data_IF_918189751046
#
_entry.id   IF_918189751046
#
_cell.length_a   1.000
_cell.length_b   1.000
_cell.length_c   1.000
_cell.angle_alpha   90.00
_cell.angle_beta   90.00
_cell.angle_gamma   90.00
#
_symmetry.space_group_name_H-M   'P 1'
#
loop_
_entity.id
_entity.type
_entity.pdbx_description
1 polymer ?
#
# COMPACT_ATOMS: atom_id res chain seq x y z
N UNK A 1 -13.25 18.98 -64.82
CA UNK A 1 -11.99 19.09 -65.01
C UNK A 1 -11.70 20.37 -63.52
N UNK A 2 -11.27 19.72 -62.56
CA UNK A 2 -10.18 18.78 -61.89
C UNK A 2 -9.05 19.53 -62.68
N UNK A 3 -7.94 19.34 -60.86
CA UNK A 3 -7.34 19.27 -59.67
C UNK A 3 -6.38 19.79 -59.58
N UNK A 4 -6.16 20.79 -58.48
CA UNK A 4 -5.55 20.49 -57.36
C UNK A 4 -3.90 20.80 -57.06
N UNK A 5 -3.79 21.43 -56.02
CA UNK A 5 -2.22 21.26 -55.69
C UNK A 5 -1.59 23.07 -55.86
N UNK A 6 -0.93 23.47 -54.66
CA UNK A 6 0.01 22.88 -53.43
C UNK A 6 -0.20 24.16 -52.31
N UNK A 7 -1.11 23.49 -51.03
CA UNK A 7 -1.05 24.24 -49.76
C UNK A 7 -1.14 22.85 -48.63
N UNK A 8 0.10 22.75 -48.72
CA UNK A 8 0.37 21.79 -47.35
C UNK A 8 -0.31 22.69 -46.20
N UNK A 9 -1.00 22.29 -44.74
CA UNK A 9 -1.15 22.65 -43.85
C UNK A 9 0.09 22.06 -42.75
N UNK A 10 0.78 23.74 -42.05
CA UNK A 10 1.51 23.20 -41.17
C UNK A 10 0.82 22.06 -40.03
N UNK A 11 0.95 21.57 -39.75
CA UNK A 11 0.55 20.45 -38.67
C UNK A 11 1.20 20.55 -36.99
N UNK A 12 1.07 20.69 -36.26
CA UNK A 12 1.83 21.28 -34.70
C UNK A 12 2.33 19.70 -34.44
N UNK A 13 3.59 20.12 -33.91
CA UNK A 13 4.42 18.80 -33.46
C UNK A 13 4.20 19.16 -31.70
N UNK A 14 3.16 18.22 -31.49
CA UNK A 14 2.91 18.38 -30.30
C UNK A 14 2.47 16.92 -29.27
N UNK A 15 2.78 15.82 -30.40
CA UNK A 15 2.63 14.54 -30.03
C UNK A 15 3.32 13.57 -29.30
N UNK A 16 4.97 14.58 -30.14
CA UNK A 16 5.93 13.42 -29.53
C UNK A 16 6.53 13.86 -28.00
N UNK A 17 6.25 15.00 -27.72
CA UNK A 17 6.45 15.76 -26.19
C UNK A 17 5.89 14.60 -24.75
N UNK A 18 4.49 14.78 -25.04
CA UNK A 18 3.49 14.15 -24.70
C UNK A 18 3.91 12.85 -23.80
N UNK A 19 4.27 12.08 -25.34
CA UNK A 19 4.07 10.30 -25.49
C UNK A 19 5.88 9.90 -24.62
N UNK A 20 6.89 10.63 -24.87
CA UNK A 20 8.09 11.07 -23.86
C UNK A 20 7.99 11.19 -22.45
N UNK A 21 7.13 12.32 -22.48
CA UNK A 21 6.95 12.28 -21.06
C UNK A 21 5.72 11.41 -20.33
N UNK A 22 5.14 11.37 -20.72
CA UNK A 22 4.02 9.84 -20.51
C UNK A 22 5.02 8.74 -20.07
N UNK A 23 6.11 8.05 -20.93
CA UNK A 23 6.81 6.63 -21.18
C UNK A 23 8.14 7.18 -19.41
N UNK A 24 8.29 8.67 -19.51
CA UNK A 24 9.27 8.93 -18.48
C UNK A 24 8.86 8.96 -16.86
N UNK A 25 7.28 9.27 -17.09
CA UNK A 25 6.52 9.44 -15.68
C UNK A 25 6.14 7.59 -15.39
N UNK A 26 6.18 6.81 -16.48
CA UNK A 26 5.41 5.67 -16.08
C UNK A 26 7.10 4.77 -15.68
N UNK A 27 7.92 4.95 -16.17
CA UNK A 27 9.60 4.56 -15.59
C UNK A 27 9.91 4.97 -14.04
N UNK A 28 9.90 6.21 -14.04
CA UNK A 28 9.60 6.82 -12.88
C UNK A 28 9.05 5.86 -11.77
N UNK A 29 7.70 5.97 -11.78
CA UNK A 29 6.60 5.26 -10.61
C UNK A 29 7.11 3.75 -11.10
N UNK A 30 7.71 3.40 -11.97
CA UNK A 30 8.59 1.88 -11.72
C UNK A 30 9.75 1.51 -11.09
N UNK A 31 10.61 2.70 -11.08
CA UNK A 31 11.49 2.60 -10.44
C UNK A 31 11.50 2.83 -8.61
N UNK A 32 10.91 3.84 -8.39
CA UNK A 32 10.03 4.43 -7.21
C UNK A 32 9.64 3.43 -6.59
N UNK A 33 8.32 2.64 -6.82
CA UNK A 33 8.01 1.47 -6.23
C UNK A 33 8.68 0.41 -6.20
N UNK A 34 9.77 -0.28 -7.26
CA UNK A 34 11.36 -1.12 -6.84
C UNK A 34 11.71 -0.81 -5.83
N UNK A 35 11.84 0.55 -5.62
CA UNK A 35 12.96 0.73 -4.23
C UNK A 35 12.60 1.30 -3.18
N UNK A 36 11.48 1.06 -3.11
CA UNK A 36 10.36 1.38 -1.37
C UNK A 36 9.40 0.53 -1.43
N UNK A 37 8.50 -0.34 -2.71
CA UNK A 37 7.61 -0.88 -2.11
C UNK A 37 7.80 -2.47 -3.29
N UNK A 38 8.94 -3.20 -2.55
CA UNK A 38 9.60 -4.23 -3.55
C UNK A 38 8.50 -5.09 -3.60
N UNK A 39 7.77 -5.70 -2.61
CA UNK A 39 6.78 -6.49 -2.42
C UNK A 39 5.31 -6.28 -3.46
N UNK A 40 5.07 -4.77 -3.29
CA UNK A 40 4.22 -4.27 -4.39
C UNK A 40 4.91 -4.34 -5.77
N UNK A 41 5.87 -3.83 -6.07
CA UNK A 41 6.06 -3.71 -7.20
C UNK A 41 6.40 -5.33 -7.63
N UNK A 42 7.05 -6.39 -7.07
CA UNK A 42 6.44 -8.41 -7.38
C UNK A 42 5.32 -8.46 -7.63
N UNK A 43 4.21 -7.75 -7.02
CA UNK A 43 2.63 -8.35 -6.92
C UNK A 43 2.03 -7.48 -7.99
N UNK A 44 2.89 -6.50 -8.67
CA UNK A 44 2.29 -5.51 -9.79
C UNK A 44 2.68 -6.38 -11.47
N UNK A 45 4.06 -6.55 -11.06
CA UNK A 45 4.34 -7.94 -12.20
C UNK A 45 3.08 -8.94 -12.81
N UNK A 46 2.84 -8.73 -11.71
CA UNK A 46 1.58 -10.25 -11.94
C UNK A 46 0.47 -9.94 -12.39
N UNK A 47 0.10 -8.69 -12.46
CA UNK A 47 -1.08 -7.98 -12.74
C UNK A 47 -1.00 -7.96 -14.63
N UNK A 48 -2.59 -7.87 -14.76
CA UNK A 48 -2.31 -7.84 -16.45
C UNK A 48 -1.53 -6.51 -17.16
N UNK A 49 -0.86 -6.77 -18.32
CA UNK A 49 -0.23 -6.08 -18.81
C UNK A 49 -0.53 -4.14 -18.63
N UNK A 50 -1.83 -4.66 -19.21
CA UNK A 50 -2.57 -3.26 -19.59
C UNK A 50 -2.98 -2.43 -18.49
N UNK A 51 -3.29 -3.11 -16.86
CA UNK A 51 -2.71 -2.36 -15.52
C UNK A 51 -1.75 -2.03 -15.07
N UNK A 52 -0.83 -2.63 -15.12
CA UNK A 52 0.48 -2.82 -14.46
C UNK A 52 0.98 -1.09 -14.38
N UNK A 53 0.52 0.00 -15.54
CA UNK A 53 1.19 0.69 -15.39
C UNK A 53 0.51 1.97 -14.16
N UNK A 54 -0.71 1.70 -14.79
CA UNK A 54 -1.75 2.42 -13.98
C UNK A 54 -1.65 1.98 -11.97
N UNK A 55 -1.27 0.34 -11.98
CA UNK A 55 -0.90 -0.06 -10.62
C UNK A 55 0.21 0.58 -9.73
N UNK A 56 1.45 1.12 -10.94
CA UNK A 56 2.83 1.51 -10.61
C UNK A 56 2.65 3.18 -10.06
N UNK A 57 1.77 3.52 -10.79
CA UNK A 57 1.33 4.98 -10.65
C UNK A 57 0.46 5.13 -9.22
N UNK A 58 -0.66 3.92 -8.93
CA UNK A 58 -1.15 4.09 -7.49
C UNK A 58 -0.26 4.00 -6.43
N UNK A 59 0.98 2.64 -6.35
CA UNK A 59 1.61 2.48 -5.82
C UNK A 59 2.68 3.89 -5.16
N UNK A 60 3.04 4.18 -6.51
CA UNK A 60 3.90 5.37 -6.36
C UNK A 60 3.30 6.68 -5.78
N UNK A 61 2.29 6.81 -5.68
CA UNK A 61 1.50 7.67 -4.94
C UNK A 61 1.26 7.16 -3.49
N UNK A 62 1.49 5.85 -2.98
CA UNK A 62 1.52 5.59 -1.95
C UNK A 62 2.70 5.67 -1.35
N UNK A 63 3.43 5.54 -1.91
CA UNK A 63 4.76 5.71 -1.43
C UNK A 63 5.66 6.81 -0.96
N UNK A 64 5.05 7.57 -2.14
CA UNK A 64 5.07 9.58 -1.83
C UNK A 64 4.52 9.47 -0.59
N UNK A 65 3.40 9.58 -0.34
CA UNK A 65 2.56 9.78 1.10
C UNK A 65 2.77 9.02 2.12
N UNK A 66 3.25 7.91 2.05
CA UNK A 66 4.33 7.38 2.99
C UNK A 66 5.12 8.14 3.93
N UNK A 67 6.02 8.25 2.92
CA UNK A 67 7.52 8.93 3.26
C UNK A 67 7.25 10.40 3.81
N UNK A 68 6.40 11.14 3.99
CA UNK A 68 5.85 12.55 3.95
C UNK A 68 6.34 12.61 5.08
N UNK A 69 5.76 11.82 6.26
CA UNK A 69 5.72 12.10 7.95
C UNK A 69 7.50 11.33 7.95
N UNK A 70 8.54 10.84 7.37
CA UNK A 70 9.70 10.43 7.90
C UNK A 70 10.55 11.30 7.25
N UNK A 71 10.15 12.25 6.32
CA UNK A 71 10.82 12.96 5.26
C UNK A 71 11.24 14.26 5.90
N UNK A 72 9.86 14.84 6.61
CA UNK A 72 10.14 16.60 6.97
C UNK A 72 10.59 16.38 8.90
N UNK A 73 10.86 17.11 8.89
CA UNK A 73 11.45 17.90 10.53
C UNK A 73 10.42 18.72 11.29
N UNK A 74 8.99 19.31 10.63
CA UNK A 74 8.06 20.35 10.96
C UNK A 74 6.96 19.68 10.28
N UNK A 75 6.00 19.95 11.03
CA UNK A 75 4.64 19.31 10.56
C UNK A 75 4.05 20.35 9.84
N UNK A 76 4.56 21.88 9.60
CA UNK A 76 4.00 22.39 8.84
C UNK A 76 4.74 22.32 7.41
N UNK A 77 5.66 21.51 7.15
CA UNK A 77 6.35 20.88 6.00
C UNK A 77 5.49 20.04 5.46
N UNK A 78 5.02 18.89 6.39
CA UNK A 78 4.07 17.70 6.37
C UNK A 78 3.14 18.15 5.90
N UNK A 79 2.63 19.30 6.05
CA UNK A 79 0.74 19.64 6.22
C UNK A 79 0.81 20.27 4.45
N UNK A 80 2.20 20.82 4.17
CA UNK A 80 2.42 21.47 2.92
C UNK A 80 2.39 20.43 1.64
N UNK A 81 3.20 18.97 2.25
CA UNK A 81 3.31 18.45 1.10
C UNK A 81 1.76 17.58 1.32
N UNK A 82 1.30 17.26 2.03
CA UNK A 82 -0.08 16.53 2.00
C UNK A 82 -1.24 17.63 0.81
N UNK A 83 -1.55 19.13 1.88
CA UNK A 83 -1.93 19.82 0.31
C UNK A 83 -1.31 19.89 -0.78
N UNK A 84 -0.31 19.84 -0.95
CA UNK A 84 0.32 19.30 -2.42
C UNK A 84 -0.09 18.25 -3.28
N UNK A 85 -0.31 17.21 -2.66
CA UNK A 85 -1.21 15.68 -3.13
C UNK A 85 -2.25 16.64 -3.54
N UNK A 86 -3.47 16.98 -2.14
CA UNK A 86 -4.36 16.95 -2.42
C UNK A 86 -5.02 18.01 -3.31
N UNK A 87 -3.95 19.10 -3.57
CA UNK A 87 -4.57 20.02 -4.56
C UNK A 87 -3.66 18.91 -6.16
N UNK A 88 -2.78 18.40 -6.33
CA UNK A 88 -2.16 17.37 -7.62
C UNK A 88 -3.90 16.92 -7.84
N UNK A 89 -4.60 16.08 -6.94
CA UNK A 89 -5.40 14.60 -7.31
C UNK A 89 -7.11 15.86 -7.49
N UNK A 90 -6.93 17.31 -7.19
CA UNK A 90 -7.82 17.62 -7.71
C UNK A 90 -7.94 18.28 -8.77
N UNK A 91 -6.51 18.71 -9.08
CA UNK A 91 -6.04 18.70 -10.80
C UNK A 91 -5.80 17.87 -11.94
N UNK A 92 -5.89 16.52 -11.01
CA UNK A 92 -5.58 16.02 -12.08
C UNK A 92 -7.17 15.44 -12.76
N UNK A 93 -8.21 15.14 -11.79
CA UNK A 93 -9.52 15.21 -12.17
C UNK A 93 -10.42 16.42 -12.93
N UNK A 94 -9.29 17.48 -13.11
CA UNK A 94 -9.84 18.71 -14.18
C UNK A 94 -8.64 18.58 -15.21
N UNK A 95 -8.29 17.55 -15.64
CA UNK A 95 -7.23 17.15 -17.12
C UNK A 95 -6.27 18.42 -16.68
N UNK A 96 -5.59 19.06 -15.98
CA UNK A 96 -4.44 19.97 -15.78
C UNK A 96 -3.65 19.47 -14.70
N UNK A 97 -3.04 17.61 -14.33
CA UNK A 97 -1.61 17.44 -13.67
C UNK A 97 -0.87 18.75 -13.74
N UNK A 98 -0.43 18.41 -12.38
CA UNK A 98 1.17 18.97 -12.49
C UNK A 98 2.54 18.31 -13.13
N UNK A 99 3.32 19.32 -13.28
CA UNK A 99 4.37 18.49 -13.41
C UNK A 99 5.24 17.85 -12.60
N UNK A 100 4.70 16.72 -12.12
CA UNK A 100 5.14 15.54 -11.35
C UNK A 100 5.20 14.30 -11.44
N UNK A 101 6.14 13.49 -12.16
CA UNK A 101 5.80 12.31 -12.40
C UNK A 101 4.92 11.07 -12.41
N UNK A 102 4.56 10.97 -10.93
CA UNK A 102 3.60 10.48 -10.17
C UNK A 102 2.22 11.17 -10.70
N UNK A 103 2.29 12.67 -10.71
CA UNK A 103 0.90 12.97 -11.07
C UNK A 103 0.85 12.72 -12.44
N UNK A 104 1.83 12.95 -13.34
CA UNK A 104 1.65 12.64 -14.90
C UNK A 104 1.00 11.45 -15.28
N UNK A 105 1.50 10.08 -14.33
CA UNK A 105 1.08 8.61 -14.60
C UNK A 105 -0.14 8.40 -14.01
N UNK A 106 -1.05 9.38 -13.29
CA UNK A 106 -1.70 9.05 -12.64
C UNK A 106 -3.21 9.68 -13.10
N UNK A 107 -2.92 11.07 -14.04
CA UNK A 107 -3.75 11.02 -14.49
C UNK A 107 -4.23 10.02 -15.65
N UNK A 108 -3.42 9.59 -16.29
CA UNK A 108 -3.66 8.55 -17.74
C UNK A 108 -4.14 7.38 -16.70
N UNK A 109 -4.02 6.70 -15.22
CA UNK A 109 -5.04 5.79 -14.41
C UNK A 109 -6.40 6.33 -14.63
N UNK A 110 -6.41 7.59 -14.07
CA UNK A 110 -7.64 7.97 -13.57
C UNK A 110 -8.45 8.24 -14.82
N UNK A 111 -7.90 8.59 -16.26
CA UNK A 111 -8.87 8.65 -17.15
C UNK A 111 -9.12 7.40 -18.03
N UNK A 112 -8.11 6.35 -17.77
CA UNK A 112 -7.94 5.21 -18.69
C UNK A 112 -8.84 4.06 -17.53
N UNK A 113 -9.19 4.37 -16.71
CA UNK A 113 -10.08 3.35 -15.50
C UNK A 113 -10.74 3.56 -14.98
N UNK A 114 -11.87 5.26 -14.95
CA UNK A 114 -12.05 6.15 -14.11
C UNK A 114 -12.16 5.95 -12.52
N UNK A 115 -11.14 5.53 -12.08
CA UNK A 115 -10.70 5.59 -10.44
C UNK A 115 -11.78 6.51 -10.08
N UNK A 116 -11.94 6.45 -8.89
CA UNK A 116 -12.69 6.94 -8.13
C UNK A 116 -12.10 8.09 -6.96
N UNK A 117 -12.46 9.20 -7.07
CA UNK A 117 -11.48 10.47 -6.83
C UNK A 117 -11.54 10.65 -4.99
N UNK A 118 -12.57 9.89 -4.81
CA UNK A 118 -12.70 9.70 -2.99
C UNK A 118 -11.65 8.79 -2.31
N UNK A 119 -11.25 7.28 -3.06
CA UNK A 119 -9.73 6.84 -2.38
C UNK A 119 -8.94 7.42 -2.28
N UNK A 120 -8.41 8.12 -3.30
CA UNK A 120 -6.83 8.56 -3.60
C UNK A 120 -7.31 10.21 -1.95
N UNK A 121 -8.66 10.97 -1.90
CA UNK A 121 -8.21 12.04 -0.77
C UNK A 121 -8.67 11.07 0.59
N UNK A 122 -9.03 10.06 0.57
CA UNK A 122 -9.24 9.36 1.81
C UNK A 122 -7.87 8.80 2.49
N UNK A 123 -6.73 8.52 1.43
CA UNK A 123 -5.66 8.45 1.66
C UNK A 123 -4.80 9.51 2.40
N UNK A 124 -5.04 10.41 1.23
CA UNK A 124 -4.05 11.76 1.88
C UNK A 124 -4.43 12.60 3.61
N UNK A 125 -6.03 12.48 3.84
CA UNK A 125 -6.85 12.65 4.83
C UNK A 125 -6.12 11.82 6.03
N UNK A 126 -6.18 10.58 5.76
CA UNK A 126 -5.73 9.81 7.07
C UNK A 126 -3.98 9.89 7.16
N UNK A 127 -3.56 10.27 5.98
CA UNK A 127 -1.73 10.33 6.28
C UNK A 127 -1.10 11.54 6.64
N UNK A 128 -2.27 12.66 6.39
CA UNK A 128 -2.38 14.14 6.95
C UNK A 128 -2.54 14.05 9.04
N UNK A 129 -3.72 13.62 9.22
CA UNK A 129 -4.09 13.13 10.59
C UNK A 129 -2.90 12.57 11.08
N UNK A 130 -2.32 11.66 10.53
CA UNK A 130 -0.97 10.92 10.92
C UNK A 130 -0.05 11.46 11.07
N UNK A 131 0.76 13.08 10.85
CA UNK A 131 1.43 13.64 11.14
C UNK A 131 1.53 14.42 12.69
N UNK A 132 0.71 13.87 13.66
CA UNK A 132 0.72 14.38 14.84
C UNK A 132 1.56 13.57 15.91
N UNK A 133 2.05 12.34 15.63
CA UNK A 133 2.56 11.02 16.03
C UNK A 133 1.65 10.34 17.32
N UNK A 134 0.56 10.81 16.75
CA UNK A 134 -0.90 10.27 17.52
C UNK A 134 -0.57 9.05 17.62
N UNK A 135 -0.27 8.11 18.97
CA UNK A 135 -0.36 6.66 19.19
C UNK A 135 -1.86 6.25 19.29
N UNK A 136 -2.18 4.80 18.31
CA UNK A 136 -3.16 4.37 18.64
C UNK A 136 -3.55 3.84 19.85
N UNK A 137 -5.01 4.13 20.28
CA UNK A 137 -5.43 3.90 21.72
C UNK A 137 -6.04 2.50 21.98
N UNK A 138 -6.41 1.62 20.51
CA UNK A 138 -7.00 0.69 20.58
C UNK A 138 -6.68 0.30 19.13
N UNK A 139 -6.83 -1.18 18.84
CA UNK A 139 -6.94 -1.63 17.57
C UNK A 139 -7.58 -1.84 16.78
N UNK A 140 -9.25 -0.89 16.74
CA UNK A 140 -9.84 -0.36 16.05
C UNK A 140 -9.45 0.83 15.19
N UNK A 141 -8.46 1.55 16.18
CA UNK A 141 -8.01 3.07 15.39
C UNK A 141 -7.06 2.37 14.88
N UNK A 142 -5.61 1.85 14.61
CA UNK A 142 -4.85 1.15 13.46
C UNK A 142 -5.74 0.40 12.54
N UNK A 143 -6.59 -0.21 12.66
CA UNK A 143 -7.59 -0.90 11.39
C UNK A 143 -8.31 0.10 10.89
N UNK A 144 -8.70 1.52 11.28
CA UNK A 144 -9.07 1.99 11.14
C UNK A 144 -8.35 3.07 9.46
N UNK A 145 -7.34 3.66 10.27
CA UNK A 145 -5.92 4.09 9.70
C UNK A 145 -5.67 3.31 8.32
N UNK A 146 -5.41 1.70 8.55
CA UNK A 146 -5.65 0.62 7.67
C UNK A 146 -6.43 1.00 6.33
N UNK A 147 -7.52 0.59 6.76
CA UNK A 147 -8.96 0.73 6.13
C UNK A 147 -8.56 2.13 5.22
N UNK A 148 -8.24 3.01 5.48
CA UNK A 148 -8.37 4.78 5.25
C UNK A 148 -6.81 4.63 4.35
N UNK A 149 -5.66 3.65 4.21
CA UNK A 149 -4.87 4.00 3.58
C UNK A 149 -4.37 2.81 2.59
N UNK A 150 -4.22 1.40 3.00
CA UNK A 150 -3.91 0.31 2.18
C UNK A 150 -4.76 -0.59 1.78
N UNK A 151 -6.47 -0.19 2.14
CA UNK A 151 -7.37 -1.03 1.77
C UNK A 151 -7.96 0.17 0.15
N UNK A 152 -7.59 1.56 0.84
CA UNK A 152 -8.13 2.64 -0.23
C UNK A 152 -7.47 2.00 -1.56
N UNK A 153 -5.87 2.18 -1.65
CA UNK A 153 -4.94 1.43 -2.78
C UNK A 153 -5.61 0.14 -3.02
N UNK A 154 -6.01 -0.96 -2.56
CA UNK A 154 -6.46 -1.92 -2.98
C UNK A 154 -8.40 -1.87 -3.79
N UNK A 155 -8.98 -0.70 -3.10
CA UNK A 155 -10.25 -0.34 -4.26
C UNK A 155 -9.17 0.33 -5.69
N UNK A 156 -8.65 1.05 -5.42
CA UNK A 156 -8.05 1.79 -6.95
C UNK A 156 -7.45 0.54 -7.42
N UNK A 157 -6.79 -0.20 -7.21
CA UNK A 157 -6.44 -1.40 -7.75
C UNK A 157 -7.31 -2.01 -8.46
N UNK A 158 -8.38 -3.17 -7.71
CA UNK A 158 -9.52 -3.66 -8.34
C UNK A 158 -10.47 -2.55 -9.59
N UNK A 159 -10.43 -1.08 -9.03
CA UNK A 159 -11.17 -0.29 -10.26
C UNK A 159 -10.18 -0.30 -11.55
N UNK A 160 -9.06 -0.73 -11.53
CA UNK A 160 -7.62 -0.75 -12.66
C UNK A 160 -7.47 -2.11 -13.47
N UNK A 161 -8.57 -2.82 -12.84
CA UNK A 161 -9.42 -4.35 -13.39
C UNK A 161 -10.35 -4.04 -13.55
N UNK A 162 -11.33 -3.55 -13.62
CA UNK A 162 -12.70 -2.83 -14.03
C UNK A 162 -13.70 -3.97 -12.90
N UNK A 163 -13.19 -4.13 -11.39
CA UNK A 163 -14.20 -4.83 -11.21
C UNK A 163 -14.75 -3.68 -9.83
N UNK A 164 -15.89 -4.12 -10.07
CA UNK A 164 -16.88 -3.59 -9.30
C UNK A 164 -17.62 -4.73 -8.67
N UNK A 165 -17.11 -4.91 -7.35
CA UNK A 165 -17.75 -6.17 -7.12
C UNK A 165 -18.18 -5.75 -5.19
N UNK A 166 -19.13 -6.10 -4.76
CA UNK A 166 -18.88 -5.63 -3.20
C UNK A 166 -18.18 -7.08 -2.16
N UNK A 167 -18.41 -7.92 -3.07
CA UNK A 167 -17.43 -9.35 -2.13
C UNK A 167 -16.15 -8.87 -2.13
N UNK A 168 -15.81 -8.62 -3.47
CA UNK A 168 -14.02 -7.92 -3.81
C UNK A 168 -13.63 -6.98 -3.07
N UNK A 169 -15.08 -5.43 -2.71
CA UNK A 169 -14.44 -4.82 -1.43
C UNK A 169 -14.29 -5.20 -0.60
N UNK A 170 -15.15 -6.21 0.15
CA UNK A 170 -15.06 -6.51 1.81
C UNK A 170 -14.12 -7.22 1.69
N UNK A 171 -13.38 -8.35 0.85
CA UNK A 171 -12.34 -8.81 0.63
C UNK A 171 -11.21 -7.96 0.58
N UNK A 172 -10.92 -6.51 0.04
CA UNK A 172 -9.92 -5.44 0.01
C UNK A 172 -9.93 -4.36 1.06
N UNK A 173 -11.31 -4.61 1.88
CA UNK A 173 -10.83 -4.21 3.07
C UNK A 173 -10.39 -4.56 4.50
N UNK A 174 -10.72 -6.19 4.31
CA UNK A 174 -10.41 -6.67 5.65
C UNK A 174 -8.26 -7.42 5.01
N UNK A 175 -8.21 -7.32 3.89
CA UNK A 175 -6.82 -7.39 3.28
C UNK A 175 -6.08 -6.28 3.61
N UNK A 176 -6.48 -5.13 3.13
CA UNK A 176 -5.91 -3.64 3.55
C UNK A 176 -5.50 -3.34 4.66
N UNK A 177 -6.93 -4.15 5.90
CA UNK A 177 -6.71 -3.75 7.47
C UNK A 177 -5.42 -4.98 7.96
N UNK A 178 -5.16 -6.12 7.60
CA UNK A 178 -4.32 -7.03 7.66
C UNK A 178 -2.54 -6.59 7.61
N UNK A 179 -2.78 -5.70 5.85
CA UNK A 179 -1.55 -5.76 5.82
C UNK A 179 -0.92 -4.24 6.51
N UNK A 180 -1.91 -3.30 6.80
CA UNK A 180 -1.47 -1.69 7.63
C UNK A 180 -1.32 -2.62 9.15
N UNK A 181 -1.72 -3.68 9.67
CA UNK A 181 -1.58 -4.05 11.19
C UNK A 181 0.24 -4.70 10.86
N UNK A 182 0.30 -5.40 10.08
CA UNK A 182 1.71 -5.98 9.69
C UNK A 182 2.54 -5.14 9.29
N UNK A 183 2.43 -4.04 8.40
CA UNK A 183 3.47 -2.87 8.60
C UNK A 183 3.49 -2.11 9.66
N UNK A 184 2.65 -1.67 10.24
CA UNK A 184 2.72 -1.15 11.80
C UNK A 184 3.33 -2.21 12.69
N UNK A 185 3.10 -3.30 12.63
CA UNK A 185 3.84 -4.36 13.52
C UNK A 185 5.57 -4.31 12.60
N UNK A 186 5.88 -4.48 11.54
CA UNK A 186 7.01 -4.20 11.02
C UNK A 186 7.93 -3.24 11.08
N UNK A 187 7.45 -2.19 11.58
CA UNK A 187 7.63 -0.72 11.55
C UNK A 187 8.07 -0.59 13.43
N UNK A 188 7.80 -1.27 13.95
CA UNK A 188 8.19 -0.88 15.53
C UNK A 188 9.82 -0.96 15.53
N UNK A 189 10.73 -1.97 14.88
CA UNK A 189 12.14 -1.33 15.15
C UNK A 189 12.52 0.05 14.88
N UNK A 190 11.96 0.26 13.55
CA UNK A 190 12.71 1.42 13.12
C UNK A 190 12.01 2.76 13.78
N UNK A 191 11.03 3.01 14.16
CA UNK A 191 10.08 3.50 15.71
C UNK A 191 10.87 3.44 16.46
N UNK A 192 11.21 2.08 17.33
CA UNK A 192 12.06 2.21 18.93
C UNK A 192 13.78 3.27 18.73
N UNK A 193 14.03 2.75 17.29
CA UNK A 193 15.11 3.22 17.26
C UNK A 193 15.30 4.67 17.18
N UNK A 194 14.14 5.57 17.21
CA UNK A 194 13.80 6.91 17.16
C UNK A 194 13.19 7.05 18.43
N UNK A 195 13.21 6.23 19.43
CA UNK A 195 12.57 6.46 20.69
C UNK A 195 10.48 6.64 20.60
N UNK A 196 10.30 5.88 19.44
CA UNK A 196 9.15 6.07 19.83
C UNK A 196 8.51 4.95 19.37
N UNK A 197 7.40 5.01 19.58
CA UNK A 197 6.18 3.44 19.24
C UNK A 197 4.98 3.48 19.22
N UNK A 198 4.07 3.00 18.22
CA UNK A 198 3.04 3.31 17.59
C UNK A 198 2.40 2.32 17.37
N UNK A 199 2.37 0.91 18.93
CA UNK A 199 1.57 -0.08 18.77
C UNK A 199 0.16 0.72 19.73
N UNK A 200 -0.93 -0.65 19.40
CA UNK A 200 -1.93 -0.04 20.19
C UNK A 200 -2.03 -0.29 22.33
N UNK A 201 -2.18 0.88 22.30
CA UNK A 201 -1.80 1.35 23.63
C UNK A 201 -3.03 0.16 24.86
N UNK A 202 -4.15 -0.15 24.38
CA UNK A 202 -5.05 -0.60 25.64
C UNK A 202 -4.33 -2.14 25.43
N UNK A 203 -3.50 -2.63 24.17
CA UNK A 203 -2.85 -4.33 24.14
C UNK A 203 -1.75 -4.27 24.62
N UNK A 204 -0.67 -3.03 25.08
CA UNK A 204 0.17 -3.10 25.33
C UNK A 204 -0.07 -2.95 26.78
N UNK A 205 -1.00 -2.34 27.52
CA UNK A 205 -1.20 -2.35 28.86
C UNK A 205 -1.90 -3.62 29.83
N UNK A 206 -2.90 -4.03 29.04
CA UNK A 206 -3.09 -5.83 28.84
C UNK A 206 -1.77 -6.76 29.32
N UNK A 207 -0.96 -6.48 28.54
CA UNK A 207 0.35 -7.56 28.66
C UNK A 207 1.11 -6.65 29.68
N UNK A 208 1.21 -5.58 30.49
CA UNK A 208 1.96 -4.77 31.13
C UNK A 208 3.40 -4.25 30.18
N UNK A 209 3.42 -4.36 29.34
CA UNK A 209 4.43 -3.87 28.48
C UNK A 209 4.55 -2.67 28.20
N UNK A 210 5.52 -1.90 28.89
CA UNK A 210 6.00 -0.65 28.92
C UNK A 210 6.55 -0.13 27.29
N UNK A 211 6.61 0.78 26.81
CA UNK A 211 7.08 1.40 25.75
C UNK A 211 8.52 1.32 25.95
N UNK A 212 9.35 2.02 26.65
CA UNK A 212 10.86 1.59 26.84
C UNK A 212 11.04 -0.21 26.67
N UNK A 213 9.91 -1.17 26.83
CA UNK A 213 10.57 -2.59 26.37
C UNK A 213 10.86 -2.61 24.50
N UNK A 214 9.77 -1.80 23.67
CA UNK A 214 9.94 -2.07 22.73
C UNK A 214 11.31 -1.21 22.82
N UNK A 215 11.75 -0.11 23.25
CA UNK A 215 12.79 0.62 22.96
C UNK A 215 14.32 -0.05 22.84
N UNK A 216 14.18 -0.71 24.07
CA UNK A 216 15.45 -1.80 24.08
C UNK A 216 15.09 -2.75 23.36
N UNK A 217 14.25 -3.30 22.43
CA UNK A 217 14.14 -4.46 21.56
C UNK A 217 14.21 -5.57 22.94
N UNK A 218 12.93 -5.25 23.96
CA UNK A 218 12.61 -6.37 24.79
C UNK A 218 12.57 -7.84 24.21
N UNK A 219 12.65 -9.12 24.59
CA UNK A 219 12.20 -10.63 24.42
C UNK A 219 11.95 -11.10 25.44
N UNK A 220 11.42 -10.12 26.60
CA UNK A 220 10.19 -10.59 27.37
C UNK A 220 9.06 -11.39 26.76
N UNK A 221 8.22 -12.01 27.76
CA UNK A 221 7.21 -12.65 27.79
C UNK A 221 5.81 -11.31 27.24
N UNK A 222 5.64 -10.72 28.06
CA UNK A 222 4.68 -9.52 27.90
C UNK A 222 5.05 -8.99 26.53
N UNK A 223 6.33 -8.34 25.80
CA UNK A 223 6.58 -8.18 24.68
C UNK A 223 5.49 -8.62 23.51
N UNK A 224 6.55 -10.05 23.71
CA UNK A 224 6.06 -11.21 22.63
C UNK A 224 4.13 -11.33 22.69
N UNK A 225 3.92 -11.34 24.11
CA UNK A 225 1.91 -11.57 24.01
C UNK A 225 1.25 -10.54 23.07
N UNK A 226 2.15 -8.82 23.59
CA UNK A 226 1.83 -8.12 22.36
C UNK A 226 1.97 -8.02 21.30
N UNK A 227 2.79 -8.71 20.63
CA UNK A 227 2.90 -8.87 18.90
C UNK A 227 2.19 -10.49 18.81
N UNK A 228 2.36 -10.93 19.85
CA UNK A 228 0.93 -12.01 19.30
C UNK A 228 -0.56 -11.67 18.88
N UNK A 229 -1.04 -10.43 19.93
CA UNK A 229 -2.18 -10.27 19.86
C UNK A 229 -2.70 -9.72 18.35
N UNK A 230 -1.09 -8.54 18.48
CA UNK A 230 -1.75 -8.09 17.41
C UNK A 230 -1.66 -8.65 16.17
N UNK A 231 -0.78 -9.19 15.85
CA UNK A 231 -0.34 -10.28 14.70
C UNK A 231 -2.04 -11.30 14.71
N UNK A 232 -2.65 -11.77 16.11
CA UNK A 232 -3.69 -12.52 15.67
C UNK A 232 -4.76 -11.61 14.94
N UNK A 233 -5.43 -10.25 15.52
CA UNK A 233 -6.19 -9.49 14.98
C UNK A 233 -5.76 -9.49 13.24
N UNK A 234 -4.38 -9.18 13.12
CA UNK A 234 -3.98 -9.31 11.52
C UNK A 234 -4.42 -10.91 10.32
N UNK A 235 -4.46 -11.93 11.33
CA UNK A 235 -4.95 -13.10 10.84
C UNK A 235 -6.03 -13.17 10.99
N UNK A 236 -7.06 -12.69 11.48
CA UNK A 236 -8.50 -12.77 11.85
C UNK A 236 -8.88 -12.17 10.35
N UNK A 237 -8.38 -11.18 9.91
CA UNK A 237 -8.87 -10.44 8.54
C UNK A 237 -8.39 -11.22 7.37
N UNK A 238 -7.47 -11.82 7.77
CA UNK A 238 -6.80 -12.25 6.37
C UNK A 238 -7.95 -14.10 6.49
N UNK A 239 -8.37 -14.36 7.58
CA UNK A 239 -9.52 -15.42 8.00
C UNK A 239 -10.95 -15.02 7.40
N UNK A 240 -11.09 -13.83 7.29
CA UNK A 240 -12.40 -13.19 7.00
C UNK A 240 -12.26 -12.85 5.49
N UNK A 241 -10.92 -12.67 4.83
CA UNK A 241 -11.01 -12.05 3.02
C UNK A 241 -11.64 -14.00 2.61
N UNK A 242 -10.42 -14.62 3.20
CA UNK A 242 -10.53 -16.06 2.49
C UNK A 242 -11.62 -16.75 3.06
N UNK A 243 -12.15 -18.08 2.57
CA UNK A 243 -12.95 -19.09 2.90
C UNK A 243 -12.43 -19.09 4.43
N UNK A 244 -12.77 -19.39 5.63
CA UNK A 244 -12.89 -20.62 6.75
C UNK A 244 -14.00 -21.55 5.71
N UNK A 245 -13.42 -22.25 4.92
CA UNK A 245 -14.15 -23.47 4.80
C UNK A 245 -13.96 -24.52 5.81
N UNK A 246 -14.77 -24.61 6.85
CA UNK A 246 -14.79 -25.36 8.17
C UNK A 246 -15.51 -26.55 6.58
N UNK A 247 -14.83 -27.44 6.01
CA UNK A 247 -15.45 -28.85 5.72
C UNK A 247 -14.17 -29.82 6.45
N UNK A 248 -14.55 -30.58 7.26
CA UNK A 248 -13.15 -31.52 7.77
C UNK A 248 -13.97 -33.03 6.42
N UNK A 249 -13.55 -32.79 5.42
CA UNK A 249 -13.02 -33.71 4.31
C UNK A 249 -11.53 -34.02 4.46
N UNK A 250 -11.11 -35.49 4.80
CA UNK A 250 -9.71 -35.83 4.73
C UNK A 250 -9.52 -35.77 3.97
N UNK A 251 -8.70 -34.37 3.14
CA UNK A 251 -7.76 -34.30 2.23
C UNK A 251 -6.51 -33.50 2.32
N UNK A 252 -5.25 -33.58 1.92
CA UNK A 252 -3.85 -33.48 2.06
C UNK A 252 -4.27 -31.61 1.61
N UNK A 253 -3.91 -31.10 2.79
CA UNK A 253 -3.89 -29.63 3.08
C UNK A 253 -2.63 -29.24 1.60
N UNK A 254 -3.06 -28.75 0.30
CA UNK A 254 -1.96 -27.96 -0.69
C UNK A 254 -2.62 -26.72 -0.39
N UNK A 255 -1.94 -25.88 0.02
CA UNK A 255 -2.08 -23.97 0.96
C UNK A 255 -3.00 -23.37 0.41
N UNK A 256 -3.61 -23.95 -1.05
CA UNK A 256 -4.32 -23.14 -1.63
C UNK A 256 -5.93 -22.76 -0.82
N UNK A 257 -5.62 -21.38 -0.06
CA UNK A 257 -6.87 -21.26 0.33
C UNK A 257 -8.02 -20.15 -0.45
N UNK A 258 -8.66 -21.06 -1.27
CA UNK A 258 -9.69 -20.16 -2.09
C UNK A 258 -10.54 -18.93 -1.67
N UNK A 259 -10.42 -17.77 -2.45
CA UNK A 259 -11.32 -17.12 -1.82
C UNK A 259 -12.78 -17.01 -2.13
N UNK A 260 -14.06 -16.32 -1.46
CA UNK A 260 -14.85 -17.05 -1.26
C UNK A 260 -15.64 -16.93 -2.35
N UNK A 261 -16.46 -17.95 -2.90
CA UNK A 261 -16.98 -18.33 -4.06
C UNK A 261 -17.84 -17.17 -4.71
N UNK A 262 -17.54 -16.44 -4.41
CA UNK A 262 -18.31 -15.41 -5.05
C UNK A 262 -17.56 -14.03 -5.01
N UNK A 263 -16.20 -14.50 -4.84
CA UNK A 263 -15.17 -13.32 -5.38
C UNK A 263 -14.89 -13.53 -7.05
N UNK A 264 -14.95 -12.15 -7.72
CA UNK A 264 -14.52 -12.74 -9.04
C UNK A 264 -12.53 -12.96 -9.47
N UNK A 265 -12.95 -13.99 -9.86
CA UNK A 265 -11.44 -14.94 -9.96
C UNK A 265 -10.72 -13.96 -10.65
N UNK A 266 -11.12 -12.70 -11.82
CA UNK A 266 -10.24 -11.78 -12.46
C UNK A 266 -10.11 -10.76 -11.44
N UNK A 267 -10.20 -10.48 -9.79
CA UNK A 267 -10.03 -9.81 -8.92
C UNK A 267 -8.93 -10.62 -8.03
N UNK A 268 -8.58 -11.61 -8.06
CA UNK A 268 -7.61 -12.41 -7.24
C UNK A 268 -6.09 -11.57 -7.20
N UNK A 269 -5.60 -11.69 -8.45
CA UNK A 269 -4.55 -10.71 -8.88
C UNK A 269 -4.15 -9.50 -7.97
N UNK A 270 -5.39 -8.78 -7.77
CA UNK A 270 -5.23 -7.42 -6.71
C UNK A 270 -4.77 -7.44 -5.28
N UNK A 271 -4.98 -8.70 -4.94
CA UNK A 271 -4.90 -9.44 -3.49
C UNK A 271 -3.30 -10.09 -3.79
N UNK A 272 -2.45 -10.22 -4.55
CA UNK A 272 -1.08 -11.32 -4.55
C UNK A 272 -0.92 -10.49 -3.28
N UNK A 273 -0.55 -9.56 -2.80
CA UNK A 273 -0.28 -8.62 -1.52
C UNK A 273 -0.01 -9.91 -0.69
N UNK A 274 -1.36 -10.85 -0.24
CA UNK A 274 -1.83 -11.64 0.96
C UNK A 274 -0.65 -12.70 0.63
N UNK A 275 0.34 -13.17 -0.02
CA UNK A 275 1.40 -14.04 -0.07
C UNK A 275 2.40 -13.97 0.78
N UNK A 276 2.70 -12.47 0.78
CA UNK A 276 3.90 -12.14 1.66
C UNK A 276 3.32 -11.54 3.31
N UNK A 277 1.94 -11.20 3.49
CA UNK A 277 1.24 -11.60 4.50
C UNK A 277 1.28 -12.64 5.25
N UNK A 278 1.04 -14.01 4.37
CA UNK A 278 1.01 -15.14 5.02
C UNK A 278 2.30 -15.34 5.79
N UNK A 279 3.34 -15.79 4.52
CA UNK A 279 4.79 -15.53 5.20
C UNK A 279 4.98 -15.29 6.41
N UNK A 280 4.85 -14.26 6.57
CA UNK A 280 4.69 -13.23 7.95
C UNK A 280 4.18 -13.56 8.96
N UNK A 281 3.03 -13.78 8.92
CA UNK A 281 2.09 -14.73 9.92
C UNK A 281 2.37 -16.11 10.33
N UNK A 282 2.23 -16.90 9.38
CA UNK A 282 2.36 -18.21 9.59
C UNK A 282 4.16 -18.92 9.71
N UNK A 283 4.92 -18.14 9.61
CA UNK A 283 5.87 -18.88 9.36
C UNK A 283 6.80 -18.34 11.31
N UNK A 284 5.83 -17.25 11.64
CA UNK A 284 6.25 -16.90 13.00
C UNK A 284 7.85 -15.98 13.19
N UNK A 285 7.88 -15.54 11.49
CA UNK A 285 8.63 -14.78 11.27
C UNK A 285 8.46 -13.32 11.58
N UNK A 286 7.03 -12.99 11.59
CA UNK A 286 6.63 -11.53 12.62
C UNK A 286 7.08 -11.91 14.31
N UNK A 287 7.58 -13.22 14.36
CA UNK A 287 7.98 -13.70 16.19
C UNK A 287 9.51 -13.51 16.31
N UNK A 288 9.87 -13.44 14.77
CA UNK A 288 11.56 -13.97 14.86
C UNK A 288 12.36 -13.19 13.68
N UNK A 289 11.97 -11.92 13.07
CA UNK A 289 13.30 -11.49 12.51
C UNK A 289 13.33 -10.48 13.37
N UNK A 290 14.85 -11.12 13.92
CA UNK A 290 15.54 -10.46 14.48
C UNK A 290 16.16 -8.97 14.14
N UNK A 291 15.64 -8.01 15.10
CA UNK A 291 16.05 -6.81 14.80
C UNK A 291 16.85 -5.92 14.74
N UNK A 292 18.11 -6.73 14.23
CA UNK A 292 19.27 -5.92 14.01
C UNK A 292 20.20 -6.93 13.21
N UNK A 293 19.90 -8.19 12.87
CA UNK A 293 21.07 -9.08 12.27
C UNK A 293 20.47 -9.61 10.95
N UNK A 294 19.18 -9.42 10.30
CA UNK A 294 18.82 -9.88 9.17
C UNK A 294 19.13 -8.73 8.18
N UNK A 295 19.23 -7.78 8.39
CA UNK A 295 19.33 -6.66 7.36
C UNK A 295 20.65 -6.02 7.54
N UNK A 296 21.41 -6.84 8.14
CA UNK A 296 23.17 -6.74 8.20
C UNK A 296 23.94 -8.09 7.25
N UNK A 297 22.99 -8.98 7.00
CA UNK A 297 23.27 -10.13 6.69
C UNK A 297 23.15 -10.12 5.55
N UNK A 298 21.51 -9.45 5.15
CA UNK A 298 21.03 -9.74 3.77
C UNK A 298 21.95 -8.22 2.97
N UNK A 299 22.36 -7.38 3.30
CA UNK A 299 23.02 -6.33 2.62
C UNK A 299 24.52 -6.84 2.38
N UNK A 300 24.58 -7.68 3.50
CA UNK A 300 25.99 -8.03 3.12
C UNK A 300 26.53 -8.62 1.42
N UNK A 301 25.38 -9.47 1.58
CA UNK A 301 25.54 -10.28 0.36
C UNK A 301 25.05 -9.53 -1.13
N UNK A 302 24.63 -7.69 -1.00
CA UNK A 302 24.21 -7.56 -2.11
C UNK A 302 25.60 -6.51 -2.23
N UNK A 303 26.81 -6.37 -1.45
CA UNK A 303 27.63 -5.69 -1.80
C UNK A 303 28.86 -6.42 -2.17
N UNK A 304 28.74 -7.35 -3.37
CA UNK A 304 29.96 -7.56 -4.95
C UNK A 304 29.71 -7.21 -5.58
#
# INVERSE_FOLDING_TARGET
MAVRALLKPWAPVCRDNTRRNSGQAAGYCVELVRKRDYEGFLCTLLLPQESQNSVFALRALNVELSQVKDSVSQKSLGLMRMQFWRDAVQDIYKETPPHHPVALALSQAVQRHRLTKRWFMRMIDAREQNLDDRTYRNIQELETYAENTQSSLLYLILETLGIKDVQADHAASHIGKAQGIITCMRAVPYHSSRRQVFLPIDICMLHRASQEDFIRGSLEKNVKDVIFDIASQAHVHLEHAYLSDTRMDNQPQTCARSFKKRIPKSAFPAFNITMFLKTLIEDKKIIWINYHNYIKETLKDISV
#
